data_IF_667648009679
#
_entry.id   IF_667648009679
#
_cell.length_a   1.000
_cell.length_b   1.000
_cell.length_c   1.000
_cell.angle_alpha   90.00
_cell.angle_beta   90.00
_cell.angle_gamma   90.00
#
_symmetry.space_group_name_H-M   'P 1'
#
loop_
_entity.id
_entity.type
_entity.pdbx_description
1 polymer ?
#
# COMPACT_ATOMS: atom_id res chain seq x y z
N UNK A 1 -19.91 -10.76 -4.48
CA UNK A 1 -18.17 -11.14 -4.18
C UNK A 1 -17.98 -11.68 -3.19
N UNK A 2 -16.93 -13.35 -3.97
CA UNK A 2 -16.24 -14.26 -2.87
C UNK A 2 -15.32 -13.83 -2.23
N UNK A 3 -14.89 -14.12 -0.75
CA UNK A 3 -13.52 -13.65 -0.05
C UNK A 3 -13.67 -12.13 0.52
N UNK A 4 -14.61 -11.53 0.62
CA UNK A 4 -15.32 -10.19 1.17
C UNK A 4 -14.86 -9.45 2.57
N UNK A 5 -14.20 -10.42 3.26
CA UNK A 5 -13.74 -10.17 4.16
C UNK A 5 -12.06 -9.90 4.37
N UNK A 6 -11.57 -9.92 2.76
CA UNK A 6 -9.95 -9.42 3.02
C UNK A 6 -9.99 -8.39 3.01
N UNK A 7 -8.91 -7.34 2.94
CA UNK A 7 -8.94 -5.79 3.30
C UNK A 7 -9.16 -5.53 2.07
N UNK A 8 -8.55 -5.98 0.78
CA UNK A 8 -8.75 -5.23 -0.42
C UNK A 8 -10.42 -5.60 -0.85
N UNK A 9 -10.49 -6.65 -1.05
CA UNK A 9 -12.51 -7.33 -1.33
C UNK A 9 -13.00 -6.31 -0.70
N UNK A 10 -13.28 -5.92 0.92
CA UNK A 10 -13.90 -5.02 1.58
C UNK A 10 -13.92 -3.72 1.33
N UNK A 11 -13.11 -3.10 0.93
CA UNK A 11 -12.84 -1.86 0.43
C UNK A 11 -13.56 -1.34 -0.81
N UNK A 12 -13.49 -2.70 -2.22
CA UNK A 12 -13.84 -2.52 -3.19
C UNK A 12 -15.55 -2.63 -3.19
N UNK A 13 -16.20 -3.52 -2.31
CA UNK A 13 -17.21 -3.80 -1.77
C UNK A 13 -17.71 -3.08 -1.46
N UNK A 14 -17.34 -2.08 -0.22
CA UNK A 14 -18.03 -1.02 0.33
C UNK A 14 -17.72 0.56 -0.84
N UNK A 15 -16.80 0.77 -1.50
CA UNK A 15 -16.73 2.05 -2.60
C UNK A 15 -17.89 1.50 -3.81
N UNK A 16 -18.41 0.22 -3.95
CA UNK A 16 -18.93 0.34 -5.36
C UNK A 16 -20.65 0.17 -4.66
N UNK A 17 -20.72 -0.29 -2.97
CA UNK A 17 -21.90 -0.11 -2.52
C UNK A 17 -22.53 1.71 -2.30
N UNK A 18 -21.46 2.15 -1.59
CA UNK A 18 -21.61 3.81 -1.73
C UNK A 18 -21.97 4.21 -3.12
N UNK A 19 -21.34 3.69 -4.43
CA UNK A 19 -22.03 4.23 -5.69
C UNK A 19 -23.06 3.50 -6.20
N UNK A 20 -24.24 3.09 -5.27
CA UNK A 20 -25.38 2.54 -5.76
C UNK A 20 -25.34 1.24 -5.98
N UNK A 21 -24.16 0.39 -6.22
CA UNK A 21 -24.56 -1.25 -6.86
C UNK A 21 -25.00 -1.67 -5.47
N UNK A 22 -25.81 -2.39 -6.14
CA UNK A 22 -26.21 -3.54 -4.93
C UNK A 22 -25.15 -4.59 -5.06
N UNK A 23 -24.47 -4.64 -3.71
CA UNK A 23 -23.50 -5.52 -3.25
C UNK A 23 -23.91 -6.41 -2.39
N UNK A 24 -23.57 -8.09 -2.78
CA UNK A 24 -23.22 -9.18 -2.07
C UNK A 24 -22.04 -9.82 -1.84
N UNK A 25 -21.73 -10.38 -0.34
CA UNK A 25 -20.38 -10.85 0.04
C UNK A 25 -20.69 -11.83 0.49
N UNK A 26 -19.91 -13.05 0.71
CA UNK A 26 -19.45 -14.37 1.39
C UNK A 26 -18.14 -14.26 1.91
N UNK A 27 -17.84 -14.52 2.91
CA UNK A 27 -15.97 -14.99 3.70
C UNK A 27 -16.58 -16.57 4.54
N UNK A 28 -15.22 -17.06 4.89
CA UNK A 28 -15.39 -18.22 5.88
C UNK A 28 -15.60 -17.88 7.02
N UNK A 29 -14.93 -16.95 7.52
CA UNK A 29 -15.24 -16.52 9.15
C UNK A 29 -15.73 -14.63 8.89
N UNK A 30 -16.47 -14.39 9.96
CA UNK A 30 -16.56 -13.13 10.51
C UNK A 30 -15.42 -12.52 10.96
N UNK A 31 -15.33 -11.20 10.49
CA UNK A 31 -13.96 -10.15 10.37
C UNK A 31 -14.80 -8.81 10.91
N UNK A 32 -13.43 -8.24 11.69
CA UNK A 32 -13.90 -6.84 11.59
C UNK A 32 -14.41 -6.28 10.40
N UNK A 33 -13.75 -6.49 9.02
CA UNK A 33 -14.20 -5.90 7.97
C UNK A 33 -15.78 -6.37 7.24
N UNK A 34 -15.67 -7.79 7.65
CA UNK A 34 -17.47 -7.92 7.37
C UNK A 34 -18.12 -7.49 8.02
N UNK A 35 -18.53 -7.12 9.52
CA UNK A 35 -18.98 -6.41 9.88
C UNK A 35 -19.49 -4.78 10.10
N UNK A 36 -18.49 -4.24 9.03
CA UNK A 36 -18.04 -3.21 8.73
C UNK A 36 -19.33 -3.12 7.26
N UNK A 37 -18.88 -3.83 6.40
CA UNK A 37 -19.53 -4.38 5.54
C UNK A 37 -20.99 -4.25 5.72
N UNK A 38 -21.67 -5.08 6.35
CA UNK A 38 -22.94 -5.01 6.79
C UNK A 38 -23.37 -3.92 7.65
N UNK A 39 -22.72 -3.04 8.33
CA UNK A 39 -22.99 -2.14 9.02
C UNK A 39 -23.29 -0.46 7.47
N UNK A 40 -22.39 -1.14 6.70
CA UNK A 40 -22.91 -0.06 5.36
C UNK A 40 -24.03 -0.55 4.62
N UNK A 41 -24.80 -1.71 4.95
CA UNK A 41 -25.84 -2.51 3.48
C UNK A 41 -25.29 -3.19 3.33
N UNK A 42 -23.99 -4.05 2.94
CA UNK A 42 -24.06 -5.06 1.84
C UNK A 42 -24.38 -5.91 2.64
N UNK A 43 -25.02 -6.94 2.05
CA UNK A 43 -25.57 -8.00 2.51
C UNK A 43 -24.34 -9.25 2.58
N UNK A 44 -23.70 -9.96 3.59
CA UNK A 44 -22.79 -10.51 4.09
C UNK A 44 -22.87 -11.86 4.60
N UNK A 45 -22.67 -12.76 3.81
CA UNK A 45 -22.38 -14.64 4.39
C UNK A 45 -21.53 -15.04 4.81
N UNK A 46 -21.52 -15.90 5.79
CA UNK A 46 -20.86 -16.15 6.61
C UNK A 46 -20.74 -18.16 6.30
N UNK A 47 -20.10 -18.76 5.23
CA UNK A 47 -19.39 -19.86 4.74
C UNK A 47 -19.89 -19.59 3.27
N UNK A 48 -19.67 -20.33 2.20
CA UNK A 48 -20.09 -20.43 0.93
C UNK A 48 -20.80 -21.86 0.31
N UNK A 49 -21.90 -20.77 0.05
CA UNK A 49 -23.09 -22.16 -0.67
C UNK A 49 -23.35 -21.52 -2.19
N UNK A 50 -23.55 -22.33 -3.51
CA UNK A 50 -23.95 -21.91 -4.88
C UNK A 50 -25.13 -20.99 -4.51
N UNK A 51 -26.29 -20.87 -3.32
CA UNK A 51 -27.32 -20.04 -3.66
C UNK A 51 -26.98 -18.53 -3.56
N UNK A 52 -25.77 -18.20 -2.53
CA UNK A 52 -25.58 -17.29 -2.22
C UNK A 52 -25.46 -16.45 -3.27
N UNK A 53 -24.76 -16.86 -4.62
CA UNK A 53 -24.78 -16.38 -5.82
C UNK A 53 -26.11 -15.19 -6.16
N UNK A 54 -27.20 -15.89 -6.23
CA UNK A 54 -28.53 -14.80 -6.06
C UNK A 54 -28.54 -14.17 -7.80
N UNK A 55 -28.95 -13.32 -7.61
CA UNK A 55 -29.21 -12.65 -9.15
C UNK A 55 -27.95 -11.84 -9.45
N UNK A 56 -26.87 -12.08 -9.27
CA UNK A 56 -25.44 -11.47 -9.09
C UNK A 56 -25.11 -11.31 -11.23
N UNK A 57 -24.74 -10.33 -11.85
CA UNK A 57 -24.61 -9.95 -12.89
C UNK A 57 -23.21 -10.28 -12.89
N UNK A 58 -22.40 -10.17 -12.52
CA UNK A 58 -20.66 -10.10 -11.77
C UNK A 58 -20.27 -10.69 -10.83
N UNK A 59 -19.60 -11.82 -10.80
CA UNK A 59 -18.56 -12.31 -9.22
C UNK A 59 -17.15 -11.88 -9.54
N UNK A 60 -17.02 -10.66 -8.76
CA UNK A 60 -15.75 -11.04 -7.96
C UNK A 60 -14.83 -11.73 -7.11
N UNK A 61 -13.89 -11.84 -7.66
CA UNK A 61 -12.66 -13.62 -6.61
C UNK A 61 -11.33 -12.69 -6.17
N UNK A 62 -10.81 -12.71 -5.05
CA UNK A 62 -9.98 -12.76 -5.06
C UNK A 62 -8.64 -14.07 -5.41
N UNK A 63 -7.81 -13.97 -5.31
CA UNK A 63 -6.62 -15.35 -5.91
C UNK A 63 -6.61 -16.49 -5.11
N UNK A 64 -7.21 -15.85 -3.72
CA UNK A 64 -7.22 -16.94 -2.45
C UNK A 64 -8.48 -17.84 -2.61
N UNK A 65 -9.53 -17.29 -3.40
CA UNK A 65 -10.48 -18.54 -3.63
C UNK A 65 -10.40 -19.35 -4.58
N UNK A 66 -10.71 -21.13 -3.85
CA UNK A 66 -10.09 -22.19 -4.37
C UNK A 66 -11.05 -22.59 -5.76
N UNK A 67 -10.78 -23.05 -6.49
CA UNK A 67 -11.38 -23.27 -7.97
C UNK A 67 -12.48 -23.88 -7.56
N UNK A 68 -12.84 -24.82 -6.69
CA UNK A 68 -13.74 -26.10 -6.08
C UNK A 68 -14.60 -25.02 -5.30
N UNK A 69 -14.59 -23.90 -4.95
CA UNK A 69 -15.51 -22.91 -4.08
C UNK A 69 -16.81 -22.78 -5.19
N UNK A 70 -17.93 -23.74 -4.46
CA UNK A 70 -19.06 -23.52 -4.68
C UNK A 70 -20.13 -22.35 -5.31
N UNK A 71 -19.81 -21.12 -5.06
CA UNK A 71 -20.31 -20.13 -5.83
C UNK A 71 -19.33 -19.78 -6.70
N UNK A 72 -18.03 -19.55 -6.57
CA UNK A 72 -17.75 -20.17 -7.69
C UNK A 72 -17.93 -20.65 -9.17
N UNK A 73 -18.28 -22.29 -8.54
CA UNK A 73 -18.89 -23.06 -9.59
C UNK A 73 -20.15 -22.98 -9.73
N UNK A 74 -20.74 -22.68 -9.15
CA UNK A 74 -22.54 -22.21 -9.65
C UNK A 74 -22.43 -20.48 -10.68
N UNK A 75 -21.26 -19.59 -10.11
CA UNK A 75 -21.48 -18.78 -11.62
C UNK A 75 -21.15 -18.99 -12.77
N UNK A 76 -19.98 -20.05 -13.18
CA UNK A 76 -19.37 -20.56 -14.21
C UNK A 76 -20.40 -21.33 -14.72
N UNK A 77 -21.32 -22.18 -14.02
CA UNK A 77 -22.72 -22.91 -14.31
C UNK A 77 -23.35 -22.21 -15.16
N UNK A 78 -23.80 -20.95 -14.61
CA UNK A 78 -25.00 -19.92 -15.21
C UNK A 78 -24.42 -19.31 -16.05
N UNK A 79 -22.94 -18.60 -16.49
CA UNK A 79 -22.26 -17.96 -17.65
C UNK A 79 -22.17 -17.00 -16.92
N UNK A 80 -22.36 -16.80 -15.56
CA UNK A 80 -22.07 -15.29 -15.13
C UNK A 80 -20.75 -14.78 -15.15
N UNK A 81 -20.52 -13.51 -15.52
CA UNK A 81 -18.71 -13.30 -15.79
C UNK A 81 -18.15 -13.39 -14.47
N UNK A 82 -16.88 -13.70 -14.25
CA UNK A 82 -16.45 -14.17 -12.97
C UNK A 82 -15.18 -13.07 -12.84
N UNK A 83 -15.02 -12.00 -12.76
CA UNK A 83 -13.51 -11.28 -12.59
C UNK A 83 -12.91 -11.20 -11.59
N UNK A 84 -11.03 -10.99 -11.89
CA UNK A 84 -10.22 -10.83 -10.15
C UNK A 84 -10.60 -9.37 -9.36
N UNK A 85 -10.45 -9.46 -8.48
CA UNK A 85 -9.77 -8.39 -7.67
C UNK A 85 -9.84 -7.08 -8.39
N UNK A 86 -8.36 -7.71 -9.05
CA UNK A 86 -7.75 -6.54 -9.76
C UNK A 86 -8.64 -5.67 -10.89
N UNK A 87 -8.95 -6.17 -11.26
CA UNK A 87 -10.16 -6.15 -12.40
C UNK A 87 -10.98 -4.95 -12.28
N UNK A 88 -11.61 -5.57 -10.98
CA UNK A 88 -12.92 -4.59 -9.97
C UNK A 88 -12.36 -3.32 -10.04
N UNK A 89 -11.11 -3.09 -9.26
CA UNK A 89 -10.57 -2.10 -8.85
C UNK A 89 -9.84 -1.24 -10.04
N UNK A 90 -9.43 -2.30 -11.32
CA UNK A 90 -9.11 -1.14 -12.53
C UNK A 90 -10.43 -0.58 -13.33
N UNK A 91 -11.70 -1.11 -12.62
CA UNK A 91 -12.75 -0.24 -13.25
C UNK A 91 -12.93 0.86 -12.54
N UNK A 92 -12.50 0.97 -11.16
CA UNK A 92 -13.34 2.47 -10.23
C UNK A 92 -12.26 3.06 -10.77
N UNK A 93 -11.01 2.63 -10.98
CA UNK A 93 -9.75 3.35 -11.22
C UNK A 93 -9.90 4.00 -12.31
N UNK A 94 -10.58 3.54 -13.28
CA UNK A 94 -10.98 4.31 -14.66
C UNK A 94 -12.21 5.84 -14.72
N UNK A 95 -13.14 5.37 -13.57
CA UNK A 95 -14.03 6.21 -13.91
C UNK A 95 -13.47 7.63 -13.10
N UNK A 96 -12.53 8.04 -12.96
CA UNK A 96 -12.15 9.45 -13.01
C UNK A 96 -10.44 9.16 -12.96
N UNK A 97 -9.80 10.61 -11.98
CA UNK A 97 -8.32 10.34 -12.22
C UNK A 97 -7.85 9.72 -11.11
N UNK A 98 -7.82 8.00 -11.54
CA UNK A 98 -7.17 7.34 -10.96
C UNK A 98 -5.82 7.22 -10.68
N UNK A 99 -4.90 6.93 -9.02
CA UNK A 99 -3.85 7.42 -8.61
C UNK A 99 -3.87 5.94 -8.24
N UNK A 100 -2.69 5.33 -9.01
CA UNK A 100 -1.98 4.17 -8.17
C UNK A 100 -0.79 3.91 -7.71
N UNK A 101 -0.82 3.45 -6.30
CA UNK A 101 0.84 3.49 -5.87
C UNK A 101 1.20 2.09 -5.49
N UNK A 102 2.09 1.73 -6.43
CA UNK A 102 2.74 0.50 -6.75
C UNK A 102 4.68 0.95 -5.84
N UNK A 103 5.26 -0.49 -6.14
CA UNK A 103 6.46 -0.76 -5.67
C UNK A 103 6.60 -2.11 -4.31
N UNK A 104 7.76 -2.40 -4.26
CA UNK A 104 7.95 -3.58 -3.26
C UNK A 104 7.18 -3.27 -1.33
N UNK A 105 7.68 -1.97 -1.16
CA UNK A 105 7.35 -1.54 0.30
C UNK A 105 7.01 -0.76 -0.08
N UNK A 106 6.70 0.09 1.17
CA UNK A 106 5.74 1.43 1.75
C UNK A 106 4.66 1.90 1.03
N UNK A 107 3.99 1.16 -0.17
CA UNK A 107 2.57 1.09 -0.80
C UNK A 107 1.75 1.87 0.31
N UNK A 108 1.23 0.74 0.98
CA UNK A 108 0.38 1.25 2.14
C UNK A 108 0.46 2.67 2.82
N UNK A 109 1.57 3.09 3.10
CA UNK A 109 2.04 4.19 4.07
C UNK A 109 1.85 5.36 2.89
N UNK A 110 2.29 4.74 1.92
CA UNK A 110 2.38 5.97 0.55
C UNK A 110 1.01 6.74 0.13
N UNK A 111 -0.24 5.46 -0.23
CA UNK A 111 -1.21 5.41 -0.52
C UNK A 111 -2.08 6.84 0.53
N UNK A 112 -1.79 6.14 2.24
CA UNK A 112 -1.95 7.03 3.06
C UNK A 112 -1.69 8.47 2.89
N UNK A 113 -0.59 8.74 2.84
CA UNK A 113 -0.14 9.98 3.11
C UNK A 113 -0.43 10.71 2.02
N UNK A 114 -0.59 10.03 0.59
CA UNK A 114 -1.29 10.77 -0.28
C UNK A 114 -2.54 10.88 -0.20
N UNK A 115 -3.87 10.35 0.49
CA UNK A 115 -5.27 10.49 0.71
C UNK A 115 -4.85 11.43 1.92
N UNK A 116 -4.49 11.74 2.90
CA UNK A 116 -4.19 12.64 3.91
C UNK A 116 -4.05 14.46 3.17
N UNK A 117 -2.70 13.80 2.73
CA UNK A 117 -2.29 15.44 2.05
C UNK A 117 -3.72 15.96 1.29
N UNK A 118 -4.14 15.01 -0.13
CA UNK A 118 -4.75 15.67 -0.87
C UNK A 118 -6.24 16.63 0.11
N UNK A 119 -6.48 15.33 1.31
CA UNK A 119 -7.83 16.00 1.62
C UNK A 119 -7.76 17.27 2.92
N UNK A 120 -6.45 17.20 3.23
CA UNK A 120 -5.93 18.24 3.82
C UNK A 120 -5.62 19.38 2.88
N UNK A 121 -5.56 19.34 1.58
CA UNK A 121 -5.53 20.56 0.89
C UNK A 121 -6.94 20.91 -0.02
N UNK A 122 -7.80 20.12 0.35
CA UNK A 122 -9.56 20.43 -0.15
C UNK A 122 -9.71 19.58 -1.43
N UNK A 123 -9.09 18.34 -1.69
CA UNK A 123 -9.34 17.45 -3.01
C UNK A 123 -10.14 16.44 -2.41
N UNK A 124 -10.24 15.94 -1.46
CA UNK A 124 -11.19 15.30 -0.64
C UNK A 124 -11.20 13.34 -1.68
N UNK A 125 -10.07 13.21 -1.68
CA UNK A 125 -9.86 11.92 -2.54
C UNK A 125 -11.08 10.34 -1.63
N UNK A 126 -11.27 9.53 -2.92
CA UNK A 126 -11.76 8.21 -2.46
C UNK A 126 -10.26 7.22 -2.23
N UNK A 127 -9.92 6.62 -1.10
CA UNK A 127 -8.85 6.06 -1.27
C UNK A 127 -8.80 4.39 -0.76
N UNK A 128 -8.71 3.62 -1.36
CA UNK A 128 -8.60 2.41 -1.10
C UNK A 128 -6.98 2.01 -0.26
N UNK A 129 -6.82 1.61 0.88
CA UNK A 129 -5.83 1.21 1.56
C UNK A 129 -5.33 0.28 1.41
N UNK A 130 -4.41 -0.41 1.69
CA UNK A 130 -4.11 -1.88 2.04
C UNK A 130 -4.14 -2.48 3.35
N UNK A 131 -4.23 -1.39 4.36
CA UNK A 131 -4.17 -1.30 5.59
C UNK A 131 -5.15 -0.61 6.20
N UNK A 132 -5.61 -0.38 8.03
CA UNK A 132 -6.49 0.14 8.72
C UNK A 132 -5.43 1.70 8.48
N UNK A 133 -6.29 2.74 8.41
CA UNK A 133 -5.78 3.77 9.11
C UNK A 133 -5.89 4.47 10.68
N UNK A 134 -4.77 4.61 11.28
CA UNK A 134 -5.09 4.96 12.79
C UNK A 134 -6.25 5.65 13.29
N UNK A 135 -6.11 6.92 12.26
CA UNK A 135 -7.08 7.79 12.78
C UNK A 135 -8.67 7.72 12.18
N UNK A 136 -9.14 6.54 11.22
CA UNK A 136 -9.95 6.51 10.82
C UNK A 136 -10.82 4.87 11.04
N UNK A 137 -10.05 3.51 11.63
CA UNK A 137 -10.16 2.64 11.58
C UNK A 137 -10.87 1.97 10.60
N UNK A 138 -10.48 2.47 9.16
CA UNK A 138 -10.56 1.79 8.45
C UNK A 138 -9.68 1.82 6.92
N UNK A 139 -9.88 0.98 6.09
CA UNK A 139 -9.15 0.88 4.97
C UNK A 139 -9.99 1.39 3.95
N UNK A 140 -10.67 2.18 4.10
CA UNK A 140 -11.53 2.92 2.94
C UNK A 140 -11.37 4.51 3.96
N UNK A 141 -11.23 4.98 2.49
CA UNK A 141 -11.55 6.69 2.61
C UNK A 141 -12.51 7.09 1.70
N UNK A 142 -13.68 7.79 2.01
CA UNK A 142 -14.32 8.29 1.08
C UNK A 142 -14.50 9.60 0.96
N UNK A 143 -14.55 9.96 -0.57
CA UNK A 143 -14.19 11.38 -0.67
C UNK A 143 -15.13 11.45 -2.18
N UNK A 144 -14.83 12.25 -2.66
CA UNK A 144 -14.85 12.56 -4.30
C UNK A 144 -14.73 11.15 -5.47
N UNK A 145 -15.56 10.92 -6.28
CA UNK A 145 -15.78 9.70 -6.73
C UNK A 145 -15.27 9.83 -8.36
N UNK A 146 -14.34 11.16 -8.71
CA UNK A 146 -13.64 11.58 -9.70
C UNK A 146 -12.20 11.37 -9.34
N UNK A 147 -11.92 11.42 -8.07
CA UNK A 147 -10.54 11.34 -7.76
C UNK A 147 -10.05 10.16 -6.65
N UNK A 148 -9.88 9.41 -7.35
CA UNK A 148 -9.31 8.09 -6.31
C UNK A 148 -7.87 7.55 -6.51
N UNK A 149 -7.45 7.15 -5.42
CA UNK A 149 -5.89 6.85 -4.67
C UNK A 149 -6.28 5.64 -4.34
N UNK A 150 -5.25 4.75 -5.06
CA UNK A 150 -5.44 3.15 -4.43
C UNK A 150 -4.04 2.35 -4.32
N UNK A 151 -4.02 1.45 -3.82
CA UNK A 151 -2.83 0.72 -3.39
C UNK A 151 -2.52 -0.67 -4.75
N UNK A 152 -2.01 -0.25 -5.43
CA UNK A 152 -1.82 -1.21 -6.54
C UNK A 152 -0.59 -2.96 -6.21
N UNK A 153 -1.20 -4.04 -6.12
CA UNK A 153 -0.60 -5.18 -5.64
C UNK A 153 0.51 -5.55 -7.16
N UNK A 154 1.81 -5.82 -6.82
CA UNK A 154 2.60 -6.44 -7.93
C UNK A 154 2.50 -7.76 -7.48
N UNK A 155 1.96 -8.64 -6.32
CA UNK A 155 2.51 -9.76 -6.05
C UNK A 155 2.08 -10.73 -6.93
N UNK A 156 0.77 -10.51 -7.42
CA UNK A 156 0.36 -11.96 -8.63
C UNK A 156 0.04 -11.34 -10.19
N UNK A 157 0.81 -9.80 -10.13
CA UNK A 157 1.13 -9.82 -11.42
C UNK A 157 -0.51 -8.63 -11.64
N UNK A 158 -0.99 -8.99 -10.91
CA UNK A 158 -2.58 -8.17 -10.81
C UNK A 158 -2.63 -6.52 -11.50
N UNK A 159 -1.54 -5.85 -11.35
CA UNK A 159 -0.89 -4.86 -11.35
C UNK A 159 -1.67 -3.91 -12.56
N UNK A 160 -0.79 -4.96 -13.76
CA UNK A 160 -0.86 -5.07 -15.11
C UNK A 160 -2.30 -4.70 -15.51
N UNK A 161 -3.06 -5.33 -15.03
CA UNK A 161 -4.76 -4.81 -15.26
C UNK A 161 -4.88 -3.48 -15.26
N UNK A 162 -4.63 -2.69 -14.15
CA UNK A 162 -4.53 -1.54 -13.68
C UNK A 162 -4.25 -0.15 -15.09
N UNK A 163 -5.21 0.74 -15.01
CA UNK A 163 -5.03 1.90 -16.33
C UNK A 163 -5.16 2.98 -15.48
N UNK A 164 -4.27 3.38 -14.59
CA UNK A 164 -4.28 4.69 -13.60
C UNK A 164 -3.81 6.26 -15.04
N UNK A 165 -4.35 7.18 -14.20
CA UNK A 165 -3.82 8.29 -14.59
C UNK A 165 -2.56 8.51 -14.25
N UNK A 166 -2.00 8.71 -12.72
CA UNK A 166 -1.09 8.67 -12.28
C UNK A 166 -0.75 7.36 -11.43
N UNK A 167 0.94 7.40 -11.46
CA UNK A 167 1.34 6.12 -10.75
C UNK A 167 2.26 6.79 -10.07
N UNK A 168 2.60 6.19 -8.76
CA UNK A 168 3.93 6.17 -8.14
C UNK A 168 4.71 4.63 -8.07
N UNK A 169 5.97 4.67 -8.26
CA UNK A 169 6.96 3.85 -7.69
C UNK A 169 7.53 4.06 -7.12
N UNK A 170 7.52 2.86 -5.51
CA UNK A 170 8.11 3.08 -4.45
C UNK A 170 9.47 2.70 -4.80
N UNK A 171 9.69 1.87 -4.76
CA UNK A 171 11.09 1.18 -4.95
C UNK A 171 10.58 -0.40 -5.47
N UNK A 172 11.95 -1.04 -5.78
CA UNK A 172 11.41 -2.49 -6.71
C UNK A 172 13.01 -3.41 -6.22
N UNK A 173 12.47 -4.17 -5.46
CA UNK A 173 12.99 -5.14 -4.50
C UNK A 173 12.62 -6.89 -5.17
N UNK A 174 13.25 -7.96 -5.15
CA UNK A 174 12.77 -9.04 -5.51
C UNK A 174 11.83 -9.72 -3.88
N UNK A 175 10.86 -10.07 -4.39
CA UNK A 175 9.63 -10.69 -3.26
C UNK A 175 8.74 -11.42 -3.53
N UNK A 176 7.62 -12.35 -4.00
CA UNK A 176 6.71 -13.05 -3.77
C UNK A 176 7.29 -14.02 -4.81
N UNK A 177 8.35 -15.28 -4.55
CA UNK A 177 8.86 -15.88 -4.98
C UNK A 177 8.04 -16.85 -5.49
N UNK A 178 7.13 -17.29 -5.02
CA UNK A 178 5.39 -17.92 -5.66
C UNK A 178 5.01 -17.72 -7.26
N UNK A 179 5.36 -16.20 -7.57
CA UNK A 179 4.92 -15.56 -8.89
C UNK A 179 6.08 -15.31 -9.72
N UNK A 180 7.52 -14.92 -9.24
CA UNK A 180 8.54 -14.40 -9.54
C UNK A 180 9.79 -15.01 -9.83
N UNK A 181 10.20 -15.50 -10.79
CA UNK A 181 11.45 -16.19 -10.51
C UNK A 181 12.83 -15.55 -10.35
N UNK A 182 12.94 -15.00 -10.76
CA UNK A 182 13.71 -13.41 -10.63
C UNK A 182 13.06 -12.08 -10.17
N UNK A 183 14.46 -11.06 -10.14
CA UNK A 183 14.09 -9.89 -9.90
C UNK A 183 14.12 -9.22 -11.06
N UNK A 184 14.64 -9.58 -12.33
CA UNK A 184 14.74 -9.10 -13.67
C UNK A 184 12.79 -8.94 -14.02
N UNK A 185 12.49 -10.47 -13.39
CA UNK A 185 10.61 -10.52 -13.64
C UNK A 185 10.02 -9.74 -12.87
N UNK A 186 10.65 -8.80 -12.35
CA UNK A 186 9.97 -8.22 -10.95
C UNK A 186 9.86 -6.59 -11.66
N UNK A 187 11.22 -6.18 -12.24
CA UNK A 187 11.43 -5.32 -12.62
C UNK A 187 10.29 -5.00 -13.97
N UNK A 188 10.57 -6.33 -15.56
CA UNK A 188 9.78 -6.11 -16.06
C UNK A 188 7.99 -6.16 -15.80
N UNK A 189 7.66 -6.36 -14.59
CA UNK A 189 6.38 -6.09 -14.47
C UNK A 189 6.12 -4.82 -14.28
N UNK A 190 6.80 -3.92 -13.67
CA UNK A 190 6.89 -2.34 -13.30
C UNK A 190 7.22 -1.97 -14.73
N UNK A 191 8.33 -2.57 -15.39
CA UNK A 191 8.08 -1.72 -17.40
C UNK A 191 6.83 -1.52 -18.02
N UNK A 192 6.14 -2.66 -18.00
CA UNK A 192 5.18 -3.19 -18.38
C UNK A 192 4.03 -1.97 -17.74
N UNK A 193 3.84 -2.18 -16.47
CA UNK A 193 2.64 -1.26 -16.01
C UNK A 193 2.95 0.74 -15.96
N UNK A 194 4.30 0.69 -16.25
CA UNK A 194 4.24 2.41 -16.45
C UNK A 194 3.99 2.84 -18.20
N UNK A 195 4.84 1.58 -19.20
CA UNK A 195 4.56 1.37 -20.12
C UNK A 195 3.27 1.54 -21.10
N UNK A 196 2.19 1.34 -19.81
CA UNK A 196 0.66 1.12 -20.33
C UNK A 196 0.14 2.53 -19.44
N UNK A 197 0.52 3.34 -19.15
CA UNK A 197 -0.10 4.67 -18.31
C UNK A 197 -0.28 5.53 -19.65
N UNK A 198 -0.94 6.66 -19.30
CA UNK A 198 -1.54 7.72 -20.93
C UNK A 198 -0.42 8.22 -20.72
N UNK A 199 -0.58 8.59 -21.90
CA UNK A 199 0.72 10.20 -22.33
C UNK A 199 0.29 11.62 -21.52
N UNK A 200 -1.36 11.82 -21.10
CA UNK A 200 -1.79 12.93 -20.95
C UNK A 200 -1.74 12.25 -19.08
N UNK A 201 -0.94 11.63 -18.67
CA UNK A 201 -0.71 11.14 -17.26
C UNK A 201 0.13 11.64 -16.35
N UNK A 202 1.06 11.03 -15.39
CA UNK A 202 1.69 11.36 -14.58
C UNK A 202 2.59 10.04 -14.05
N UNK A 203 3.45 10.17 -13.63
CA UNK A 203 4.50 8.68 -13.46
C UNK A 203 5.66 9.75 -12.27
N UNK A 204 5.77 9.24 -10.69
CA UNK A 204 6.49 9.67 -9.71
C UNK A 204 7.12 8.72 -9.05
N UNK A 205 8.35 8.60 -9.67
CA UNK A 205 9.67 7.95 -9.10
C UNK A 205 10.22 8.19 -8.43
N UNK A 206 10.88 6.98 -7.13
CA UNK A 206 11.78 6.93 -6.38
C UNK A 206 13.45 7.15 -7.10
N UNK A 207 14.13 8.37 -6.89
CA UNK A 207 15.49 8.29 -7.56
C UNK A 207 16.09 7.48 -6.60
N UNK A 208 16.15 7.36 -6.07
CA UNK A 208 17.50 6.48 -4.83
C UNK A 208 17.33 5.48 -5.17
N UNK A 209 16.02 4.36 -5.92
CA UNK A 209 16.41 3.12 -6.31
C UNK A 209 16.82 2.88 -7.95
N UNK A 210 17.69 3.07 -8.43
CA UNK A 210 18.05 2.47 -10.11
C UNK A 210 17.39 1.94 -10.68
N UNK A 211 16.14 1.09 -10.52
CA UNK A 211 15.96 0.43 -11.11
C UNK A 211 14.06 1.00 -11.35
N UNK A 212 13.74 2.02 -10.21
CA UNK A 212 12.86 2.70 -10.53
C UNK A 212 13.35 3.86 -11.33
N UNK A 213 14.36 4.16 -11.31
CA UNK A 213 14.78 5.26 -12.03
C UNK A 213 14.86 5.07 -13.92
N UNK A 214 15.03 3.60 -14.03
CA UNK A 214 15.73 3.04 -15.42
C UNK A 214 13.70 3.06 -15.69
N UNK A 215 13.14 2.96 -15.43
CA UNK A 215 11.53 3.35 -15.30
C UNK A 215 11.00 4.54 -16.40
N UNK A 216 11.89 5.66 -15.94
CA UNK A 216 11.81 6.87 -16.90
C UNK A 216 11.72 6.86 -18.05
N UNK A 217 12.70 5.71 -18.65
CA UNK A 217 12.73 5.23 -20.11
C UNK A 217 11.73 4.87 -20.81
N UNK A 218 11.11 4.06 -19.85
CA UNK A 218 9.81 3.29 -20.85
C UNK A 218 8.42 4.15 -20.66
N UNK A 219 8.64 5.33 -19.39
CA UNK A 219 7.55 6.23 -19.55
C UNK A 219 6.73 6.67 -20.23
N UNK A 220 5.24 6.96 -20.82
CA UNK A 220 4.82 7.26 -21.97
C UNK A 220 4.24 8.99 -21.64
N UNK A 221 4.50 9.49 -20.40
CA UNK A 221 3.80 10.27 -19.63
C UNK A 221 5.23 11.07 -18.95
N UNK A 222 4.55 12.66 -18.17
CA UNK A 222 5.56 13.09 -17.57
C UNK A 222 6.09 12.82 -16.30
N UNK A 223 7.19 12.79 -16.10
CA UNK A 223 7.82 12.08 -14.59
C UNK A 223 8.46 13.15 -13.44
N UNK A 224 8.14 12.58 -12.60
CA UNK A 224 8.53 13.67 -11.31
C UNK A 224 9.45 12.57 -10.55
N UNK A 225 10.62 12.72 -10.23
CA UNK A 225 11.78 11.85 -9.46
C UNK A 225 11.96 12.58 -7.95
N UNK A 226 11.65 11.49 -7.07
CA UNK A 226 12.00 11.67 -5.57
C UNK A 226 13.14 10.87 -4.96
N UNK A 227 13.68 11.76 -3.78
CA UNK A 227 15.05 10.83 -3.58
C UNK A 227 15.53 11.61 -1.91
N UNK A 228 16.02 11.15 -1.55
CA UNK A 228 17.37 11.55 -0.52
C UNK A 228 18.43 11.98 -1.25
N UNK A 229 18.72 11.15 -1.96
CA UNK A 229 20.10 10.90 -2.59
C UNK A 229 20.34 12.40 -4.08
N UNK A 230 19.19 12.02 -4.80
CA UNK A 230 18.47 12.58 -6.03
C UNK A 230 17.15 12.99 -6.31
N UNK A 231 16.86 13.55 -7.45
CA UNK A 231 15.59 13.89 -8.04
C UNK A 231 15.16 15.03 -7.59
N UNK A 232 13.85 15.13 -8.70
CA UNK A 232 13.30 16.52 -8.36
C UNK A 232 13.14 17.25 -7.13
N UNK A 233 12.01 16.45 -6.09
CA UNK A 233 12.01 16.90 -4.93
C UNK A 233 12.92 16.00 -4.10
N UNK A 234 13.90 16.37 -3.35
CA UNK A 234 14.77 15.77 -2.49
C UNK A 234 14.77 16.44 -1.09
N UNK A 235 14.99 15.86 0.07
CA UNK A 235 15.12 15.48 1.46
C UNK A 235 16.14 15.65 1.76
N UNK A 236 16.93 16.54 2.61
CA UNK A 236 17.98 16.43 3.38
C UNK A 236 17.67 16.34 4.87
N UNK A 237 17.25 15.03 4.97
CA UNK A 237 16.72 14.47 6.64
C UNK A 237 17.69 15.42 7.87
N UNK A 238 17.14 16.01 9.17
CA UNK A 238 17.49 16.73 10.18
C UNK A 238 17.10 15.61 11.15
N UNK A 239 16.09 14.75 11.07
CA UNK A 239 16.14 14.29 12.39
C UNK A 239 14.94 12.83 12.12
N UNK A 240 14.49 11.96 13.02
CA UNK A 240 14.03 10.99 12.46
C UNK A 240 12.59 11.21 11.87
N UNK A 241 12.12 12.40 12.14
CA UNK A 241 10.92 12.64 11.53
C UNK A 241 11.04 13.89 11.01
N UNK A 242 12.04 14.72 10.47
CA UNK A 242 11.95 16.02 10.15
C UNK A 242 13.49 16.21 8.91
N UNK A 243 12.48 16.77 8.17
CA UNK A 243 13.53 17.15 6.72
C UNK A 243 13.71 18.67 5.84
N UNK A 244 14.76 18.99 5.45
CA UNK A 244 14.32 19.90 4.92
C UNK A 244 13.90 19.77 3.40
N UNK A 245 13.24 20.38 2.51
CA UNK A 245 12.69 19.94 0.88
C UNK A 245 13.49 20.89 0.21
N UNK A 246 13.78 20.01 -0.82
CA UNK A 246 14.40 21.20 -1.86
C UNK A 246 13.31 20.42 -3.06
N UNK A 247 13.46 21.70 -4.30
CA UNK A 247 13.07 21.40 -5.45
C UNK A 247 13.97 21.77 -6.17
N UNK A 248 14.33 20.85 -7.22
CA UNK A 248 15.84 20.86 -8.00
C UNK A 248 16.77 21.12 -6.81
N UNK A 249 17.28 22.56 -7.19
CA UNK A 249 18.59 23.47 -6.57
C UNK A 249 17.52 24.31 -5.23
N UNK A 250 16.30 24.44 -5.55
CA UNK A 250 15.69 25.42 -4.36
C UNK A 250 15.30 24.98 -3.47
N UNK A 251 16.14 25.31 -2.33
CA UNK A 251 15.55 25.08 -0.76
C UNK A 251 13.70 25.73 -0.99
N UNK A 252 13.00 24.40 -0.72
CA UNK A 252 12.01 24.85 0.03
C UNK A 252 11.23 25.82 0.89
N UNK A 253 11.68 24.59 2.25
CA UNK A 253 11.63 25.02 3.67
C UNK A 253 11.74 23.80 4.43
N UNK A 254 11.45 23.40 5.39
CA UNK A 254 10.87 22.61 6.86
C UNK A 254 10.13 21.79 6.87
N UNK A 255 10.09 20.78 6.86
CA UNK A 255 8.87 19.72 6.87
C UNK A 255 8.77 18.71 8.46
N UNK A 256 8.29 18.54 9.52
CA UNK A 256 8.21 17.37 10.06
C UNK A 256 6.68 16.65 10.15
N UNK A 257 6.68 15.23 9.91
CA UNK A 257 6.29 14.12 9.85
C UNK A 257 5.76 13.64 11.25
N UNK A 258 4.15 13.41 10.98
CA UNK A 258 3.83 12.50 12.47
C UNK A 258 4.60 11.39 12.67
N UNK A 259 5.14 11.11 11.73
CA UNK A 259 5.39 9.37 11.58
C UNK A 259 7.36 9.58 11.68
N UNK A 260 7.79 8.45 12.00
CA UNK A 260 9.18 8.27 11.97
C UNK A 260 9.98 7.75 10.78
N UNK A 261 11.25 8.02 10.59
CA UNK A 261 12.13 6.87 9.64
C UNK A 261 12.54 7.48 8.27
N UNK A 262 13.54 7.16 7.80
CA UNK A 262 13.74 7.47 6.53
C UNK A 262 12.69 7.13 5.21
N UNK A 263 12.69 6.06 5.29
CA UNK A 263 11.50 5.68 4.71
C UNK A 263 10.30 6.69 4.12
N UNK A 264 9.56 6.83 5.72
CA UNK A 264 8.12 7.52 5.51
C UNK A 264 8.71 9.10 5.16
N UNK A 265 9.91 9.49 5.23
CA UNK A 265 10.31 10.99 4.19
C UNK A 265 10.41 10.70 3.28
N UNK A 266 11.19 9.38 2.31
CA UNK A 266 10.34 9.09 0.84
C UNK A 266 9.09 8.91 0.49
N UNK A 267 7.94 7.88 1.13
CA UNK A 267 6.83 8.11 1.38
C UNK A 267 6.09 9.32 1.08
N UNK A 268 6.39 10.56 2.24
CA UNK A 268 5.88 11.96 2.15
C UNK A 268 6.38 12.68 0.73
N UNK A 269 7.59 12.03 0.47
CA UNK A 269 8.29 13.10 -0.95
C UNK A 269 7.29 12.86 -2.08
N UNK A 270 7.05 11.18 -2.58
CA UNK A 270 6.26 10.80 -3.15
C UNK A 270 5.12 11.43 -3.06
N UNK A 271 3.89 11.39 -2.05
CA UNK A 271 2.76 12.07 -1.95
C UNK A 271 2.90 13.75 -2.39
N UNK A 272 3.87 14.32 -2.01
CA UNK A 272 4.29 15.97 -2.81
C UNK A 272 4.25 16.17 -3.97
N UNK A 273 4.91 14.30 -5.17
CA UNK A 273 5.17 14.36 -5.97
C UNK A 273 3.55 14.53 -6.63
N UNK A 274 2.33 13.58 -5.71
CA UNK A 274 1.43 13.58 -7.14
C UNK A 274 0.33 14.91 -6.61
N UNK A 275 0.65 15.14 -5.28
CA UNK A 275 0.67 16.65 -4.78
C UNK A 275 0.78 17.73 -5.49
N UNK A 276 1.48 17.90 -6.54
CA UNK A 276 2.45 18.82 -7.18
C UNK A 276 1.89 18.13 -8.63
N UNK A 277 1.49 17.29 -8.98
CA UNK A 277 0.53 16.79 -10.49
C UNK A 277 -0.30 17.45 -10.32
N UNK A 278 -1.28 17.68 -9.50
CA UNK A 278 -2.90 18.46 -9.12
C UNK A 278 -2.62 19.46 -9.08
N UNK A 279 -2.07 20.16 -8.93
CA UNK A 279 -1.40 21.93 -8.83
C UNK A 279 -1.14 22.28 -7.84
N UNK A 280 -0.80 21.14 -6.70
CA UNK A 280 -0.84 21.88 -5.21
C UNK A 280 1.33 22.57 -5.11
N UNK A 281 1.39 23.31 -3.96
CA UNK A 281 2.66 23.47 -3.37
C UNK A 281 2.97 22.26 -3.00
N UNK A 282 4.27 21.53 -3.60
CA UNK A 282 5.00 20.11 -2.53
C UNK A 282 5.12 20.72 -1.39
N UNK A 283 5.51 21.33 -0.74
CA UNK A 283 5.65 21.73 0.74
C UNK A 283 4.76 22.18 1.46
N UNK A 284 3.60 22.55 0.60
CA UNK A 284 2.63 22.50 1.49
C UNK A 284 1.50 21.20 1.65
N UNK A 285 1.81 20.54 0.89
CA UNK A 285 1.40 19.22 0.62
C UNK A 285 2.17 18.25 1.48
N UNK A 286 3.25 18.18 1.60
CA UNK A 286 4.33 17.77 3.01
C UNK A 286 4.06 18.48 4.24
N UNK A 287 3.98 19.28 4.79
CA UNK A 287 3.68 20.10 5.63
C UNK A 287 2.38 19.29 6.62
N UNK A 288 1.30 19.23 5.73
CA UNK A 288 -0.04 18.48 6.10
C UNK A 288 0.39 17.13 6.55
N UNK A 289 1.24 16.42 6.58
CA UNK A 289 1.51 15.12 6.83
C UNK A 289 2.30 15.34 8.29
N UNK A 290 2.35 16.36 9.34
CA UNK A 290 2.49 16.36 10.26
C UNK A 290 1.82 16.07 11.44
N UNK A 291 0.52 16.17 10.91
CA UNK A 291 -0.56 15.68 11.33
C UNK A 291 -1.11 14.22 11.07
N UNK A 292 -0.39 13.50 10.25
CA UNK A 292 -0.22 11.85 9.53
C UNK A 292 -0.38 10.87 10.92
N UNK A 293 -1.36 10.43 12.02
CA UNK A 293 -1.21 9.23 12.77
C UNK A 293 -1.04 8.13 12.51
N UNK A 294 -0.44 7.56 11.15
CA UNK A 294 0.48 6.73 10.56
C UNK A 294 -0.97 5.52 10.13
N UNK A 295 -0.14 3.93 10.16
CA UNK A 295 -0.84 3.31 10.01
C UNK A 295 -1.04 2.00 10.40
N UNK A 296 -2.06 1.35 10.79
CA UNK A 296 -2.31 0.20 12.00
C UNK A 296 -1.15 -0.63 11.44
N UNK A 297 -0.05 -1.46 12.71
CA UNK A 297 0.80 -2.02 12.11
C UNK A 297 2.10 -1.58 11.39
N UNK A 298 2.83 -0.45 11.54
CA UNK A 298 3.30 -0.10 11.03
C UNK A 298 4.08 1.23 12.07
N UNK A 299 5.07 1.13 12.76
CA UNK A 299 5.78 1.38 13.99
C UNK A 299 4.31 1.86 14.82
N UNK A 300 3.65 0.89 15.18
CA UNK A 300 2.73 1.46 15.98
C UNK A 300 3.00 1.25 17.91
N UNK A 301 2.68 2.16 18.00
CA UNK A 301 2.70 1.91 19.66
C UNK A 301 1.55 1.45 20.04
N UNK A 302 1.72 0.57 20.68
CA UNK A 302 0.70 -0.41 21.17
C UNK A 302 0.63 0.00 22.98
N UNK A 303 1.67 0.03 23.40
CA UNK A 303 1.41 0.79 24.78
C UNK A 303 3.34 0.91 25.68
N UNK A 304 3.40 1.36 26.72
CA UNK A 304 4.36 2.05 27.51
C UNK A 304 4.06 1.23 28.55
N UNK A 305 5.00 0.66 29.26
CA UNK A 305 4.51 0.28 31.03
C UNK A 305 5.93 0.01 31.49
N UNK A 306 6.15 0.66 32.82
CA UNK A 306 7.78 1.14 33.10
C UNK A 306 8.93 0.62 32.43
N UNK A 307 8.63 1.82 31.79
CA UNK A 307 9.80 2.15 30.87
C UNK A 307 9.71 1.39 29.68
N UNK A 308 9.29 -0.23 29.51
CA UNK A 308 9.40 -0.66 28.24
C UNK A 308 8.28 -0.20 27.56
N UNK A 309 8.58 -0.16 25.96
CA UNK A 309 7.77 0.80 25.07
C UNK A 309 7.30 -0.76 23.81
N UNK A 310 6.31 -1.20 23.66
CA UNK A 310 5.64 -2.20 22.71
C UNK A 310 5.55 -1.45 21.36
N UNK A 311 6.64 -1.89 20.54
CA UNK A 311 5.80 -1.62 19.07
C UNK A 311 5.08 -2.67 18.66
N UNK A 312 4.60 -2.25 17.32
CA UNK A 312 3.90 -3.69 16.65
C UNK A 312 4.40 -3.05 14.90
N UNK A 313 4.95 -4.04 14.04
CA UNK A 313 4.89 -3.58 12.70
C UNK A 313 4.87 -4.70 12.25
N UNK A 314 4.60 -4.42 10.66
CA UNK A 314 4.11 -5.67 9.50
C UNK A 314 5.42 -6.23 8.88
N UNK A 315 6.15 -5.73 9.27
CA UNK A 315 7.46 -6.00 8.46
C UNK A 315 8.02 -7.28 8.66
N UNK A 316 8.10 -7.84 7.40
CA UNK A 316 7.92 -9.15 6.76
C UNK A 316 9.10 -9.18 5.81
N UNK A 317 9.94 -8.21 4.99
CA UNK A 317 10.61 -8.38 4.57
C UNK A 317 12.29 -7.86 5.08
N UNK A 318 13.41 -8.61 4.71
CA UNK A 318 14.51 -7.60 4.92
C UNK A 318 15.07 -6.72 5.59
N UNK A 319 14.70 -6.19 4.39
CA UNK A 319 14.73 -4.56 4.14
C UNK A 319 13.56 -3.84 5.05
N UNK A 320 12.60 -4.04 5.17
CA UNK A 320 11.73 -3.35 6.17
C UNK A 320 12.07 -3.71 7.44
N UNK A 321 12.63 -5.08 7.87
CA UNK A 321 12.86 -5.14 9.21
C UNK A 321 14.48 -4.13 9.86
N UNK A 322 15.13 -3.70 8.62
CA UNK A 322 16.46 -3.26 8.95
C UNK A 322 16.24 -1.51 9.03
N UNK A 323 14.92 -0.94 8.30
CA UNK A 323 14.52 0.29 8.04
C UNK A 323 13.76 0.63 9.86
N UNK A 324 13.20 -0.52 10.24
CA UNK A 324 12.37 -0.69 10.89
C UNK A 324 13.38 -0.03 12.35
N UNK A 325 13.90 -1.74 12.63
CA UNK A 325 15.32 -1.51 13.75
C UNK A 325 15.89 -0.27 13.39
N UNK A 326 16.26 0.76 12.85
CA UNK A 326 16.81 2.06 12.65
C UNK A 326 16.07 3.11 12.91
N UNK A 327 14.67 2.97 12.99
CA UNK A 327 13.62 3.81 13.50
C UNK A 327 13.54 3.64 15.31
N UNK A 328 13.79 2.32 15.69
CA UNK A 328 13.70 2.04 16.84
C UNK A 328 14.59 2.73 17.68
N UNK A 329 16.35 2.15 17.13
CA UNK A 329 17.17 2.76 17.41
C UNK A 329 17.22 4.25 17.51
N UNK A 330 17.15 4.78 16.81
CA UNK A 330 16.68 6.28 16.89
C UNK A 330 15.99 6.72 17.44
N UNK A 331 14.80 6.19 18.20
CA UNK A 331 14.00 7.05 19.02
C UNK A 331 13.61 6.18 20.89
N UNK A 332 14.63 5.15 20.50
CA UNK A 332 15.08 4.74 22.16
C UNK A 332 15.98 5.46 22.60
N UNK A 333 15.56 5.25 23.86
CA UNK A 333 16.57 5.91 25.01
C UNK A 333 18.08 5.21 25.01
N UNK A 334 19.13 6.54 25.06
CA UNK A 334 20.36 6.25 24.93
C UNK A 334 20.83 4.80 25.30
N UNK A 335 20.80 4.27 26.58
CA UNK A 335 20.87 2.93 27.00
C UNK A 335 19.84 2.23 27.05
N UNK A 336 18.51 2.33 26.03
CA UNK A 336 17.93 1.24 26.06
C UNK A 336 17.70 0.34 24.88
N UNK A 337 17.77 -0.71 25.35
CA UNK A 337 18.09 -1.79 24.44
C UNK A 337 16.66 -2.31 23.67
N UNK A 338 16.70 -2.34 22.43
CA UNK A 338 15.56 -3.16 21.69
C UNK A 338 15.75 -4.78 21.60
N UNK A 339 14.80 -4.93 21.88
CA UNK A 339 14.38 -6.49 21.52
C UNK A 339 13.25 -6.71 20.52
N UNK A 340 13.83 -7.30 19.38
CA UNK A 340 12.71 -7.51 18.37
C UNK A 340 12.37 -9.18 18.46
N UNK A 341 10.67 -9.21 18.32
CA UNK A 341 10.60 -10.44 18.33
C UNK A 341 9.68 -10.65 17.00
N UNK A 342 10.26 -11.75 16.27
CA UNK A 342 10.30 -11.78 14.53
C UNK A 342 9.41 -13.30 14.21
N UNK A 343 8.05 -12.98 13.87
CA UNK A 343 7.72 -14.15 12.70
C UNK A 343 7.62 -14.17 11.57
N UNK A 344 8.80 -15.09 10.87
CA UNK A 344 8.63 -14.93 9.71
C UNK A 344 7.44 -15.28 8.79
N UNK A 345 6.81 -14.88 7.53
CA UNK A 345 5.83 -15.48 6.78
C UNK A 345 6.28 -15.75 5.80
N UNK A 346 5.34 -16.46 5.28
CA UNK A 346 5.55 -17.85 3.97
C UNK A 346 7.06 -18.45 4.18
N UNK A 347 6.84 -20.22 4.16
CA UNK A 347 7.74 -20.52 3.86
C UNK A 347 8.86 -20.44 2.70
N UNK A 348 8.06 -20.15 1.56
CA UNK A 348 9.02 -19.76 -0.01
C UNK A 348 9.84 -18.64 0.23
N UNK A 349 9.25 -17.43 0.61
CA UNK A 349 9.96 -16.31 1.33
C UNK A 349 11.35 -16.43 2.17
N UNK A 350 11.09 -17.04 3.20
CA UNK A 350 12.00 -17.09 4.05
C UNK A 350 13.17 -18.19 3.56
N UNK A 351 12.76 -19.42 3.02
CA UNK A 351 13.49 -20.10 2.37
C UNK A 351 14.35 -19.23 1.46
N UNK A 352 14.03 -18.74 0.73
CA UNK A 352 14.70 -17.96 -0.73
C UNK A 352 15.73 -16.67 0.03
N UNK A 353 15.02 -16.11 1.11
CA UNK A 353 15.70 -14.91 1.67
C UNK A 353 16.53 -15.27 3.12
N UNK A 354 16.78 -16.75 3.48
CA UNK A 354 17.28 -16.59 4.87
C UNK A 354 18.51 -15.63 5.49
N UNK A 355 19.50 -15.92 4.07
CA UNK A 355 20.55 -14.78 4.60
C UNK A 355 20.50 -13.40 4.70
N UNK A 356 19.60 -13.01 3.97
CA UNK A 356 19.23 -11.34 4.25
C UNK A 356 18.75 -11.63 5.71
N UNK A 357 17.63 -12.29 6.04
CA UNK A 357 17.11 -12.40 7.27
C UNK A 357 18.07 -12.39 8.46
N UNK A 358 19.20 -12.97 8.09
CA UNK A 358 20.20 -13.34 9.42
C UNK A 358 21.00 -12.06 9.50
N UNK A 359 21.05 -11.19 8.34
CA UNK A 359 21.70 -9.83 8.54
C UNK A 359 20.59 -8.72 8.86
N UNK A 360 19.01 -8.68 8.91
CA UNK A 360 18.78 -7.86 9.18
C UNK A 360 18.64 -6.85 10.45
N UNK A 361 18.66 -7.93 11.54
CA UNK A 361 18.53 -7.67 13.00
C UNK A 361 19.84 -7.13 13.58
N UNK A 362 21.16 -6.51 12.65
CA UNK A 362 21.94 -5.42 13.22
C UNK A 362 21.79 -4.74 14.36
N UNK A 363 20.88 -4.10 14.55
CA UNK A 363 20.57 -3.31 15.18
C UNK A 363 19.71 -3.30 16.41
N UNK A 364 19.00 -4.66 16.75
CA UNK A 364 18.31 -5.57 18.05
C UNK A 364 19.38 -5.96 18.57
N UNK A 365 19.31 -5.75 20.11
CA UNK A 365 20.18 -5.92 20.97
C UNK A 365 19.35 -7.87 21.07
N UNK A 366 18.93 -7.90 21.25
CA UNK A 366 18.10 -9.56 21.37
C UNK A 366 17.15 -9.68 20.25
N UNK A 367 16.80 -10.66 19.56
CA UNK A 367 15.94 -11.46 18.56
C UNK A 367 15.16 -12.68 19.04
N UNK A 368 14.14 -12.64 19.04
CA UNK A 368 13.22 -13.69 19.42
C UNK A 368 12.70 -14.11 17.64
N UNK A 369 13.20 -15.18 17.48
CA UNK A 369 12.45 -15.85 16.12
C UNK A 369 11.33 -16.68 16.75
N UNK A 370 9.82 -16.61 16.05
CA UNK A 370 9.28 -17.76 16.43
C UNK A 370 9.16 -18.56 14.78
N UNK A 371 7.95 -19.26 15.15
CA UNK A 371 7.84 -20.59 13.75
C UNK A 371 7.14 -19.77 13.01
N UNK A 372 7.56 -20.32 12.00
CA UNK A 372 7.09 -19.68 10.33
C UNK A 372 5.59 -19.53 10.02
N UNK A 373 5.04 -18.59 9.61
CA UNK A 373 3.28 -18.56 9.26
C UNK A 373 3.63 -19.02 7.88
N UNK A 374 2.88 -19.96 7.82
CA UNK A 374 2.68 -20.55 6.31
C UNK A 374 1.34 -20.08 5.45
#
# INVERSE_FOLDING_TARGET
MIGVGGAGMSGIAEVLARRGHEVTGSDLKESPYTRRLTAAGVKVYIGHEARQVGDAEVVVISTAIPKTNPELLEARRRSIPVIPRAEALARILAEGRGIAVAGTHGKTTTTSMIAHSLRALGENPTALVGGELNDIGSNVIFGREDLIVAEADESDRSILRLHPQAAVITNIEYDHPDFYASLEEVVETFARFVAGLPPEGHLVLCADDPRCRRLAEVAPCPVTTYGLSGGELRARVLSPGSYLLFEGARKRGEVSLGVYGRHNVLNSLAAAGIARWLGHDPLEAARTLGSFGGVRRRFQLKGERSGVRVVDDYAHHPTEIMAILDVARATAAPEGRIIAVFQPHRYSRTRKLYREFGRAFGRADAVVVTEVYG
#
